data_IF_632634394387
#
_entry.id   IF_632634394387
#
_cell.length_a   1.000
_cell.length_b   1.000
_cell.length_c   1.000
_cell.angle_alpha   90.00
_cell.angle_beta   90.00
_cell.angle_gamma   90.00
#
_symmetry.space_group_name_H-M   'P 1'
#
loop_
_entity.id
_entity.type
_entity.pdbx_description
1 polymer ?
#
# COMPACT_ATOMS: atom_id res chain seq x y z
N UNK A 1 3.61 19.26 -0.35
CA UNK A 1 4.71 18.00 0.05
C UNK A 1 3.99 16.78 -0.74
N UNK A 2 4.80 16.26 -1.11
CA UNK A 2 4.03 15.16 -2.07
C UNK A 2 3.64 13.77 -1.09
N UNK A 3 2.38 12.90 -1.81
CA UNK A 3 1.38 12.48 -0.70
C UNK A 3 2.58 10.84 -0.73
N UNK A 4 2.81 10.69 0.71
CA UNK A 4 3.41 9.92 1.30
C UNK A 4 3.21 8.28 0.76
N UNK A 5 4.22 7.46 0.97
CA UNK A 5 3.52 6.51 0.07
C UNK A 5 4.50 5.53 1.26
N UNK A 6 3.37 4.30 1.22
CA UNK A 6 4.17 2.82 2.79
C UNK A 6 3.99 1.57 1.29
N UNK A 7 5.17 0.72 1.50
CA UNK A 7 4.95 -0.53 0.78
C UNK A 7 4.70 -1.85 2.33
N UNK A 8 3.61 -2.93 1.95
CA UNK A 8 3.71 -3.71 2.27
C UNK A 8 3.59 -5.12 1.76
N UNK A 9 5.27 -5.75 2.10
CA UNK A 9 5.75 -6.51 1.72
C UNK A 9 5.69 -7.94 2.61
N UNK A 10 4.90 -8.99 1.74
CA UNK A 10 4.59 -9.99 2.52
C UNK A 10 3.46 -10.94 1.57
N UNK A 11 3.34 -11.74 1.74
CA UNK A 11 2.38 -13.00 0.18
C UNK A 11 1.09 -12.49 1.21
N UNK A 12 0.88 -12.27 2.50
CA UNK A 12 -0.71 -11.88 3.00
C UNK A 12 -0.63 -10.15 2.86
N UNK A 13 -0.04 -9.79 2.32
CA UNK A 13 -0.35 -8.25 2.00
C UNK A 13 -1.85 -7.60 1.84
N UNK A 14 -2.48 -8.37 0.39
CA UNK A 14 -3.35 -7.75 -0.44
C UNK A 14 -4.95 -8.48 1.16
N UNK A 15 -4.18 -9.55 1.91
CA UNK A 15 -5.41 -9.88 2.34
C UNK A 15 -5.43 -9.40 3.92
N UNK A 16 -4.62 -8.99 4.19
CA UNK A 16 -4.10 -7.95 5.54
C UNK A 16 -5.11 -6.94 5.26
N UNK A 17 -4.99 -6.39 4.32
CA UNK A 17 -5.52 -4.51 3.87
C UNK A 17 -6.81 -4.96 3.58
N UNK A 18 -7.18 -6.12 2.86
CA UNK A 18 -8.94 -6.40 2.47
C UNK A 18 -9.40 -6.58 3.95
N UNK A 19 -8.84 -7.35 4.85
CA UNK A 19 -9.08 -7.31 6.31
C UNK A 19 -9.18 -5.94 7.04
N UNK A 20 -8.92 -4.77 6.35
CA UNK A 20 -9.00 -3.70 7.25
C UNK A 20 -9.82 -2.71 6.97
N UNK A 21 -11.00 -3.55 5.26
CA UNK A 21 -11.76 -2.82 5.03
C UNK A 21 -11.46 -2.11 3.34
N UNK A 22 -10.14 -2.28 3.36
CA UNK A 22 -9.43 -1.53 1.74
C UNK A 22 -9.82 -2.85 0.51
N UNK A 23 -10.52 -2.37 -0.31
CA UNK A 23 -11.01 -2.37 -1.62
C UNK A 23 -9.34 -3.11 -2.59
N UNK A 24 -8.88 -4.20 -2.12
CA UNK A 24 -7.76 -4.97 -2.69
C UNK A 24 -8.45 -6.45 -3.12
N UNK A 25 -8.35 -7.02 -4.37
CA UNK A 25 -8.14 -8.38 -4.85
C UNK A 25 -7.14 -9.07 -4.82
N UNK A 26 -7.65 -10.10 -4.43
CA UNK A 26 -6.28 -10.84 -3.76
C UNK A 26 -5.26 -11.72 -5.13
N UNK A 27 -5.92 -11.43 -6.25
CA UNK A 27 -5.86 -12.10 -7.22
C UNK A 27 -5.19 -10.89 -8.69
N UNK A 28 -5.30 -10.24 -8.35
CA UNK A 28 -4.72 -9.09 -9.62
C UNK A 28 -3.83 -8.00 -9.23
N UNK A 29 -2.82 -7.70 -9.96
CA UNK A 29 -1.98 -6.52 -10.16
C UNK A 29 -3.29 -5.27 -10.42
N UNK A 30 -3.14 -4.31 -9.70
CA UNK A 30 -4.32 -3.56 -10.23
C UNK A 30 -3.90 -2.14 -9.59
N UNK A 31 -4.51 -0.72 -9.53
CA UNK A 31 -4.89 -0.02 -8.60
C UNK A 31 -5.78 0.20 -8.09
N UNK A 32 -6.29 0.69 -6.84
CA UNK A 32 -7.57 0.46 -6.47
C UNK A 32 -7.74 1.83 -5.52
N UNK A 33 -8.80 2.65 -6.17
CA UNK A 33 -8.94 4.14 -4.98
C UNK A 33 -10.08 3.91 -4.11
N UNK A 34 -9.28 4.52 -3.03
CA UNK A 34 -9.64 4.46 -1.91
C UNK A 34 -10.89 5.99 -1.50
N UNK A 35 -11.17 6.57 -2.05
CA UNK A 35 -11.58 8.09 -2.27
C UNK A 35 -10.93 9.07 -1.97
N UNK A 36 -10.77 9.97 -1.12
CA UNK A 36 -10.29 10.95 -0.58
C UNK A 36 -9.59 10.33 0.11
N UNK A 37 -9.17 9.28 0.42
CA UNK A 37 -8.47 9.13 1.50
C UNK A 37 -6.73 8.55 1.07
N UNK A 38 -7.01 8.30 -0.50
CA UNK A 38 -5.35 7.68 -1.29
C UNK A 38 -6.12 6.52 -2.00
N UNK A 39 -4.83 5.95 -2.61
CA UNK A 39 -5.13 4.80 -3.21
C UNK A 39 -4.01 4.01 -2.77
N UNK A 40 -4.46 2.75 -3.55
CA UNK A 40 -3.56 0.99 -2.95
C UNK A 40 -3.25 0.97 -4.20
N UNK A 41 -2.12 0.72 -4.38
CA UNK A 41 -1.55 -0.50 -5.78
C UNK A 41 -1.09 -2.51 -5.12
N UNK A 42 -1.70 -2.94 -6.02
CA UNK A 42 -1.14 -4.44 -5.75
C UNK A 42 -0.38 -4.16 -7.08
N UNK A 43 1.08 -4.64 -6.58
CA UNK A 43 2.17 -4.82 -7.48
C UNK A 43 2.21 -6.12 -8.17
N UNK A 44 2.38 -7.29 -7.19
CA UNK A 44 2.49 -8.59 -6.91
C UNK A 44 1.74 -9.15 -6.13
N UNK A 45 1.93 -10.48 -5.74
CA UNK A 45 1.14 -11.72 -4.62
C UNK A 45 1.48 -10.78 -3.06
N UNK A 46 2.95 -9.94 -3.18
CA UNK A 46 3.76 -10.10 -2.15
C UNK A 46 4.13 -8.47 -1.65
N UNK A 47 3.58 -7.83 -3.00
CA UNK A 47 3.74 -6.25 -2.82
C UNK A 47 2.33 -5.51 -2.78
N UNK A 48 2.02 -4.88 -1.79
CA UNK A 48 1.10 -3.54 -1.87
C UNK A 48 1.86 -2.12 -1.79
N UNK A 49 1.45 -1.21 -2.56
CA UNK A 49 2.08 -0.02 -2.29
C UNK A 49 0.42 0.99 -1.90
N UNK A 50 0.37 1.63 -1.17
CA UNK A 50 -0.53 2.54 -0.29
C UNK A 50 0.07 4.00 -0.57
N UNK A 51 -0.68 5.37 -1.38
CA UNK A 51 -0.55 6.53 -1.45
C UNK A 51 -1.50 7.45 -1.13
N UNK A 52 -0.94 8.49 0.17
CA UNK A 52 -1.98 9.31 0.21
C UNK A 52 -1.83 9.75 1.88
N UNK A 53 -1.97 11.01 2.48
CA UNK A 53 -1.79 10.98 3.80
C UNK A 53 -2.42 10.71 5.08
N UNK A 54 -3.95 10.45 4.47
CA UNK A 54 -4.76 9.74 5.08
C UNK A 54 -4.97 8.31 5.24
N UNK A 55 -4.49 7.67 4.01
CA UNK A 55 -4.43 6.50 4.14
C UNK A 55 -3.28 5.76 4.97
N UNK A 56 -2.16 6.56 4.23
CA UNK A 56 -0.92 6.00 4.78
C UNK A 56 -0.96 5.47 6.28
N UNK A 57 -1.55 6.95 7.10
CA UNK A 57 -1.96 7.42 8.62
C UNK A 57 -2.51 6.27 8.87
N UNK A 58 -3.57 5.27 8.30
CA UNK A 58 -4.49 4.46 8.69
C UNK A 58 -4.05 3.10 8.73
N UNK A 59 -3.44 2.71 7.77
CA UNK A 59 -2.69 1.70 7.56
C UNK A 59 -1.27 1.67 9.20
N UNK A 60 -0.70 2.77 8.92
CA UNK A 60 0.67 2.46 10.10
C UNK A 60 -0.60 2.27 11.46
N UNK A 61 -1.64 3.39 11.78
CA UNK A 61 -2.63 3.20 12.89
C UNK A 61 -2.62 1.22 13.01
N UNK A 62 -3.38 1.04 12.56
CA UNK A 62 -3.66 -0.13 12.08
C UNK A 62 -2.49 -1.27 12.30
N UNK A 63 -1.67 -1.15 11.87
CA UNK A 63 0.00 -1.49 11.82
C UNK A 63 0.48 -1.93 13.40
N UNK A 64 0.26 -0.98 14.29
CA UNK A 64 0.56 -0.44 15.43
C UNK A 64 -0.42 -1.70 16.61
N UNK A 65 -1.88 -1.57 16.06
CA UNK A 65 -2.48 -2.44 16.86
C UNK A 65 -2.59 -3.87 16.72
N UNK A 66 -2.36 -4.13 15.58
CA UNK A 66 -1.96 -5.88 15.44
C UNK A 66 -1.08 -6.14 13.81
N UNK A 67 -0.04 -6.23 14.32
CA UNK A 67 1.14 -6.59 13.93
C UNK A 67 0.94 -8.09 13.00
N UNK A 68 0.78 -8.18 11.56
CA UNK A 68 0.47 -9.47 11.25
C UNK A 68 1.79 -10.24 10.93
N UNK A 69 1.87 -11.30 11.31
CA UNK A 69 2.99 -11.91 11.12
C UNK A 69 3.50 -11.77 9.60
N UNK A 70 4.56 -12.54 9.06
CA UNK A 70 5.15 -12.58 8.29
C UNK A 70 4.79 -11.28 6.73
N UNK A 71 4.28 -10.27 7.74
CA UNK A 71 4.55 -9.16 6.47
C UNK A 71 5.05 -7.95 7.56
N UNK A 72 5.98 -6.93 6.33
CA UNK A 72 6.55 -5.86 6.50
C UNK A 72 6.44 -4.60 6.18
N UNK A 73 6.43 -3.57 6.96
CA UNK A 73 6.10 -2.29 6.60
C UNK A 73 7.48 -1.22 6.67
N UNK A 74 7.20 -0.79 5.38
CA UNK A 74 8.37 0.00 5.13
C UNK A 74 7.79 1.23 4.54
N UNK A 75 8.56 1.99 4.76
CA UNK A 75 8.69 3.60 4.49
C UNK A 75 9.83 4.19 3.87
N UNK A 76 9.74 4.21 2.17
CA UNK A 76 10.84 4.40 1.50
C UNK A 76 11.11 5.43 1.55
N UNK A 77 12.32 6.43 1.58
CA UNK A 77 12.87 7.95 1.58
C UNK A 77 12.32 8.62 0.13
N UNK A 78 12.64 9.18 0.16
CA UNK A 78 12.02 10.37 -1.06
C UNK A 78 12.72 10.19 -2.24
N UNK A 79 14.26 9.40 -2.47
CA UNK A 79 14.93 9.15 -3.11
C UNK A 79 14.22 8.28 -4.39
N UNK A 80 13.45 7.21 -3.41
CA UNK A 80 12.85 6.09 -4.79
C UNK A 80 11.60 6.60 -5.15
N UNK A 81 11.26 7.84 -4.73
CA UNK A 81 9.94 7.90 -4.84
C UNK A 81 9.25 8.09 -6.01
N UNK A 82 10.27 8.85 -7.37
CA UNK A 82 9.82 8.62 -8.74
C UNK A 82 9.73 7.23 -8.99
N UNK A 83 10.42 6.43 -8.99
CA UNK A 83 10.09 4.64 -9.66
C UNK A 83 8.78 4.29 -8.62
N UNK A 84 8.55 4.38 -7.63
CA UNK A 84 6.90 4.69 -6.84
C UNK A 84 5.79 4.85 -7.55
N UNK A 85 6.06 6.24 -8.14
CA UNK A 85 5.12 7.09 -8.58
C UNK A 85 4.74 6.39 -9.80
N UNK A 86 5.71 5.94 -10.21
CA UNK A 86 5.53 5.18 -11.45
C UNK A 86 4.60 4.20 -11.68
N UNK A 87 4.36 3.16 -10.83
CA UNK A 87 3.82 1.74 -10.07
C UNK A 87 2.08 2.74 -10.21
N UNK A 88 1.99 3.40 -9.34
CA UNK A 88 0.48 4.05 -9.26
C UNK A 88 -0.08 4.63 -11.01
N UNK A 89 0.60 4.73 -11.75
CA UNK A 89 0.02 5.60 -12.72
C UNK A 89 0.30 4.89 -14.24
N UNK A 90 0.45 3.46 -13.81
CA UNK A 90 0.46 2.27 -14.60
C UNK A 90 1.29 2.36 -15.68
N UNK A 91 3.01 2.59 -15.66
CA UNK A 91 4.20 2.28 -16.13
C UNK A 91 4.86 1.13 -16.62
N UNK A 92 4.47 0.84 -17.69
CA UNK A 92 4.87 0.13 -18.77
C UNK A 92 4.23 0.24 -19.81
#
# INVERSE_FOLDING_TARGET
MSDPILILEGRRAASWLAMQDYDIGLHSPACYPQGEAGEIVKVNLEICLARGVKITKKIEDRWRESTPDDLVLHRPPAAVRPRLDALFTGGA
#
